data_IF_885256025257
#
_entry.id   IF_885256025257
#
_cell.length_a   1.000
_cell.length_b   1.000
_cell.length_c   1.000
_cell.angle_alpha   90.00
_cell.angle_beta   90.00
_cell.angle_gamma   90.00
#
_symmetry.space_group_name_H-M   'P 1'
#
loop_
_entity.id
_entity.type
_entity.pdbx_description
1 polymer ?
#
# COMPACT_ATOMS: atom_id res chain seq x y z
N UNK A 1 23.31 -15.00 7.67
CA UNK A 1 21.99 -14.42 7.36
C UNK A 1 22.12 -12.94 7.77
N UNK A 2 21.40 -12.81 6.52
CA UNK A 2 21.41 -10.67 6.47
C UNK A 2 20.23 -10.11 7.09
N UNK A 3 20.36 -9.63 8.35
CA UNK A 3 19.55 -8.43 8.52
C UNK A 3 19.27 -6.99 7.68
N UNK A 4 18.13 -7.24 7.52
CA UNK A 4 17.57 -5.41 7.07
C UNK A 4 16.48 -5.06 8.19
N UNK A 5 16.62 -3.50 8.62
CA UNK A 5 16.15 -2.85 8.90
C UNK A 5 14.98 -1.97 9.09
N UNK A 6 13.64 -2.24 9.05
CA UNK A 6 13.02 -1.67 8.53
C UNK A 6 12.47 -0.71 9.58
N UNK A 7 12.42 0.33 8.88
CA UNK A 7 11.90 1.66 9.87
C UNK A 7 10.33 1.71 9.27
N UNK A 8 9.39 1.56 10.06
CA UNK A 8 8.38 1.93 9.97
C UNK A 8 7.11 2.67 11.32
N UNK A 9 6.27 3.29 10.87
CA UNK A 9 5.65 3.81 12.17
C UNK A 9 5.28 2.84 12.90
N UNK A 10 3.98 1.68 13.07
CA UNK A 10 3.72 0.57 13.37
C UNK A 10 3.74 -0.33 12.81
N UNK A 11 3.95 -2.07 13.21
CA UNK A 11 3.22 -3.09 12.06
C UNK A 11 1.70 -3.38 12.25
N UNK A 12 1.10 -1.63 12.11
CA UNK A 12 -0.57 -2.26 11.96
C UNK A 12 -0.81 -2.58 10.66
N UNK A 13 -2.19 -3.17 10.53
CA UNK A 13 -2.45 -3.79 9.06
C UNK A 13 -3.15 -2.81 8.39
N UNK A 14 -2.04 -1.82 7.49
CA UNK A 14 -1.75 -0.63 6.72
C UNK A 14 -1.28 -1.09 5.52
N UNK A 15 -1.48 -0.43 4.28
CA UNK A 15 -0.58 -0.69 3.26
C UNK A 15 0.77 -1.33 3.03
N UNK A 16 1.60 -0.36 3.88
CA UNK A 16 2.65 -0.64 3.93
C UNK A 16 3.62 -1.74 4.70
N UNK A 17 2.72 -1.90 5.66
CA UNK A 17 3.28 -3.18 6.56
C UNK A 17 3.04 -4.49 5.73
N UNK A 18 1.71 -4.49 5.31
CA UNK A 18 0.86 -5.31 4.79
C UNK A 18 1.59 -5.55 3.91
N UNK A 19 2.51 -4.67 2.79
CA UNK A 19 3.23 -4.64 1.55
C UNK A 19 4.59 -5.55 2.16
N UNK A 20 5.04 -5.10 3.08
CA UNK A 20 6.38 -5.78 3.82
C UNK A 20 5.98 -6.93 4.63
N UNK A 21 4.94 -7.30 5.06
CA UNK A 21 4.49 -8.58 5.11
C UNK A 21 4.19 -9.83 4.10
N UNK A 22 3.97 -9.39 3.08
CA UNK A 22 4.25 -10.10 1.81
C UNK A 22 4.97 -10.64 1.49
N UNK A 23 6.39 -9.61 0.94
CA UNK A 23 7.42 -9.95 0.99
C UNK A 23 8.16 -11.04 2.44
N UNK A 24 7.89 -10.80 3.13
CA UNK A 24 8.74 -11.31 4.69
C UNK A 24 8.04 -12.35 4.77
N UNK A 25 7.02 -12.96 4.01
CA UNK A 25 6.42 -14.17 4.24
C UNK A 25 6.86 -15.59 3.37
N UNK A 26 7.83 -14.53 2.12
CA UNK A 26 8.03 -15.53 0.96
C UNK A 26 9.36 -15.77 0.97
N UNK A 27 10.30 -14.63 1.75
CA UNK A 27 11.36 -15.06 1.73
C UNK A 27 12.23 -15.69 2.44
N UNK A 28 13.28 -16.10 1.98
CA UNK A 28 14.19 -17.21 2.35
C UNK A 28 14.57 -16.95 3.72
N UNK A 29 14.45 -17.18 5.25
CA UNK A 29 14.45 -16.63 6.10
C UNK A 29 15.92 -17.24 6.92
N UNK A 30 16.11 -18.07 6.82
CA UNK A 30 17.62 -18.84 6.44
C UNK A 30 18.60 -17.50 6.24
N UNK A 31 18.20 -16.84 5.14
CA UNK A 31 19.44 -16.01 4.09
C UNK A 31 19.15 -14.72 4.30
N UNK A 32 17.45 -14.35 5.14
CA UNK A 32 17.23 -12.33 5.46
C UNK A 32 16.45 -12.43 6.39
N UNK A 33 16.47 -12.33 7.02
CA UNK A 33 15.40 -11.28 8.20
C UNK A 33 15.20 -10.21 8.13
N UNK A 34 13.94 -9.72 8.39
CA UNK A 34 13.65 -8.03 8.52
C UNK A 34 13.32 -8.23 10.07
N UNK A 35 13.73 -6.71 10.27
CA UNK A 35 13.68 -6.21 11.58
C UNK A 35 12.94 -5.00 11.15
N UNK A 36 12.38 -5.00 12.62
CA UNK A 36 11.36 -3.57 12.19
C UNK A 36 11.62 -2.45 13.75
N UNK A 37 11.91 -1.47 12.85
CA UNK A 37 12.25 -0.16 14.06
C UNK A 37 10.93 0.40 14.22
N UNK A 38 10.15 0.16 14.28
CA UNK A 38 8.53 0.72 14.94
C UNK A 38 8.95 2.08 16.21
N UNK A 39 8.10 3.57 15.27
CA UNK A 39 8.32 4.83 15.59
C UNK A 39 7.27 5.21 16.19
N UNK A 40 6.19 4.54 16.49
CA UNK A 40 4.75 4.20 17.66
C UNK A 40 5.05 3.30 18.53
N UNK A 41 4.44 3.58 19.62
CA UNK A 41 4.58 2.47 20.77
C UNK A 41 3.40 1.55 20.71
N UNK A 42 2.67 1.72 20.00
CA UNK A 42 1.15 1.15 19.70
C UNK A 42 1.47 -0.29 19.11
N UNK A 43 1.32 -1.32 19.75
CA UNK A 43 1.39 -2.47 19.46
C UNK A 43 0.65 -2.82 17.77
N UNK A 44 1.58 -3.54 17.00
CA UNK A 44 0.58 -3.69 15.79
C UNK A 44 0.40 -5.14 15.68
N UNK A 45 -0.99 -5.02 14.76
CA UNK A 45 -1.72 -6.91 14.15
C UNK A 45 -0.57 -7.92 13.51
N UNK A 46 0.72 -7.28 13.29
CA UNK A 46 1.58 -8.14 12.76
C UNK A 46 2.58 -8.66 13.70
N UNK A 47 2.94 -8.09 14.96
CA UNK A 47 3.43 -8.38 15.65
C UNK A 47 3.92 -9.36 16.08
N UNK A 48 2.88 -10.62 16.60
CA UNK A 48 2.85 -11.88 16.96
C UNK A 48 3.31 -12.79 16.02
N UNK A 49 3.26 -12.51 14.57
CA UNK A 49 3.62 -13.20 13.06
C UNK A 49 5.10 -12.74 12.71
N UNK A 50 5.54 -11.69 13.20
CA UNK A 50 6.73 -11.00 12.69
C UNK A 50 7.73 -12.15 13.71
N UNK A 51 7.59 -11.68 14.94
CA UNK A 51 8.44 -12.77 16.10
C UNK A 51 8.57 -14.13 15.87
N UNK A 52 7.30 -14.75 15.14
CA UNK A 52 6.72 -16.30 14.84
C UNK A 52 7.94 -16.60 13.73
N UNK A 53 7.93 -15.39 12.75
CA UNK A 53 8.83 -15.86 11.70
C UNK A 53 10.44 -15.37 12.05
N UNK A 54 10.80 -15.23 13.23
CA UNK A 54 12.23 -15.13 13.48
C UNK A 54 12.87 -13.39 13.72
N UNK A 55 11.43 -12.37 13.59
CA UNK A 55 11.89 -11.26 13.21
C UNK A 55 11.57 -10.60 14.32
N UNK A 56 12.63 -9.26 14.74
CA UNK A 56 12.92 -8.64 15.96
C UNK A 56 11.62 -7.32 15.57
N UNK A 57 11.43 -6.54 16.83
CA UNK A 57 10.29 -5.54 16.88
C UNK A 57 11.28 -4.51 17.73
N UNK A 58 11.45 -3.54 17.60
CA UNK A 58 12.34 -2.30 18.25
C UNK A 58 11.50 -0.75 18.20
N UNK A 59 10.78 -0.85 19.50
CA UNK A 59 10.11 0.18 19.85
C UNK A 59 10.94 1.18 20.50
N UNK A 60 10.69 2.84 19.04
CA UNK A 60 11.65 3.86 19.37
C UNK A 60 10.93 4.61 20.34
N UNK A 61 11.93 5.63 20.96
CA UNK A 61 11.08 6.57 21.32
C UNK A 61 10.69 7.85 21.14
N UNK A 62 9.89 7.21 19.93
CA UNK A 62 9.59 8.14 18.65
C UNK A 62 9.94 9.37 18.12
N UNK A 63 9.44 9.57 17.19
CA UNK A 63 10.25 10.76 16.02
C UNK A 63 9.78 12.14 16.61
N UNK A 64 10.50 12.58 17.70
CA UNK A 64 10.21 14.00 18.05
C UNK A 64 11.85 14.72 17.64
N UNK A 65 11.82 16.09 17.48
CA UNK A 65 13.38 16.57 16.56
C UNK A 65 13.77 17.12 18.33
N UNK A 66 13.26 17.36 19.09
CA UNK A 66 14.06 17.88 20.02
C UNK A 66 14.48 16.44 20.98
N UNK A 67 13.82 15.46 21.01
CA UNK A 67 14.74 14.08 21.40
C UNK A 67 15.30 13.63 20.54
N UNK A 68 15.88 14.09 19.60
CA UNK A 68 16.73 13.47 18.44
C UNK A 68 18.09 12.82 19.45
N UNK A 69 18.93 13.18 19.54
CA UNK A 69 20.18 12.85 20.47
C UNK A 69 19.29 11.40 21.08
N UNK A 70 18.78 11.44 22.03
CA UNK A 70 17.96 10.34 22.32
C UNK A 70 17.68 9.63 21.15
N UNK A 71 16.99 9.05 20.55
CA UNK A 71 16.38 8.38 19.29
C UNK A 71 17.95 8.01 18.30
N UNK A 72 18.28 8.67 18.03
CA UNK A 72 19.61 8.18 17.38
C UNK A 72 20.28 7.88 18.39
N UNK A 73 20.70 7.70 19.70
CA UNK A 73 21.51 6.91 20.66
C UNK A 73 20.85 5.23 20.42
N UNK A 74 19.38 5.41 20.90
CA UNK A 74 18.40 4.05 20.62
C UNK A 74 18.46 2.99 19.05
N UNK A 75 18.67 3.94 18.13
CA UNK A 75 19.21 3.24 16.90
C UNK A 75 20.20 2.73 16.83
N UNK A 76 21.81 3.26 17.15
CA UNK A 76 23.05 3.39 17.42
C UNK A 76 23.57 2.06 18.02
N UNK A 77 22.44 1.71 19.35
CA UNK A 77 22.72 0.89 20.40
C UNK A 77 22.12 -0.57 19.29
N UNK A 78 20.66 -0.42 19.07
CA UNK A 78 20.18 -1.51 18.16
C UNK A 78 21.35 -2.07 17.38
N UNK A 79 21.75 -0.94 16.38
CA UNK A 79 22.99 -1.28 15.23
C UNK A 79 24.49 -2.18 15.93
N UNK A 80 24.77 -1.46 16.97
CA UNK A 80 26.07 -2.05 17.64
C UNK A 80 25.82 -3.55 18.18
N UNK A 81 24.57 -3.70 18.95
CA UNK A 81 24.16 -5.15 19.49
C UNK A 81 23.79 -6.16 18.30
N UNK A 82 23.46 -5.58 17.24
CA UNK A 82 22.99 -6.76 15.85
C UNK A 82 23.66 -5.75 14.53
N UNK A 83 25.59 -6.86 14.87
CA UNK A 83 25.96 -6.23 13.54
C UNK A 83 25.91 -7.01 12.60
N UNK A 84 24.77 -8.21 12.25
CA UNK A 84 24.44 -8.89 11.23
C UNK A 84 23.50 -7.34 10.82
N UNK A 85 22.69 -6.36 10.81
CA UNK A 85 21.63 -5.79 10.64
C UNK A 85 22.72 -4.82 9.58
N UNK A 86 23.00 -4.87 8.38
CA UNK A 86 23.52 -4.08 7.15
C UNK A 86 23.22 -3.10 6.57
N UNK A 87 21.43 -3.64 6.40
CA UNK A 87 20.97 -2.86 5.89
C UNK A 87 19.77 -1.98 6.04
N UNK A 88 19.71 -0.39 6.27
CA UNK A 88 18.52 0.23 7.05
C UNK A 88 17.50 0.85 5.99
N UNK A 89 16.08 -0.11 5.82
CA UNK A 89 15.43 0.73 4.91
C UNK A 89 13.91 1.67 5.12
N UNK A 90 14.00 2.80 4.96
CA UNK A 90 12.74 3.53 6.25
C UNK A 90 12.03 4.06 5.31
N UNK A 91 10.90 3.38 5.75
CA UNK A 91 9.31 3.86 5.15
C UNK A 91 8.52 4.71 5.77
N UNK A 92 9.21 5.25 6.52
CA UNK A 92 8.44 6.82 6.67
C UNK A 92 8.27 7.94 5.90
N UNK A 93 8.61 8.09 5.14
CA UNK A 93 8.24 9.19 3.65
C UNK A 93 9.63 10.08 4.45
N UNK A 94 9.29 11.32 4.65
CA UNK A 94 10.45 12.27 4.99
C UNK A 94 10.94 12.06 6.33
N UNK A 95 10.12 11.79 7.07
CA UNK A 95 10.77 11.61 8.62
C UNK A 95 11.49 10.69 8.60
N UNK A 96 11.80 8.92 7.89
CA UNK A 96 12.47 8.55 7.14
C UNK A 96 14.62 8.91 7.43
N UNK A 97 14.27 10.59 7.43
CA UNK A 97 15.21 11.17 7.41
C UNK A 97 16.25 10.34 8.96
N UNK A 98 15.09 10.38 9.75
CA UNK A 98 15.75 10.55 11.40
C UNK A 98 16.61 9.40 11.60
N UNK A 99 15.93 7.81 10.70
CA UNK A 99 16.16 6.37 11.11
C UNK A 99 17.74 6.58 9.93
N UNK A 100 17.44 7.06 8.70
CA UNK A 100 18.97 6.96 7.85
C UNK A 100 20.03 7.96 8.43
N UNK A 101 19.45 9.40 8.92
CA UNK A 101 21.20 9.89 9.35
C UNK A 101 21.78 9.07 10.89
N UNK A 102 20.68 8.32 11.57
CA UNK A 102 21.28 7.53 12.68
C UNK A 102 21.88 6.51 12.38
N UNK A 103 21.52 5.76 11.45
CA UNK A 103 22.33 4.61 10.53
C UNK A 103 23.36 5.05 10.12
N UNK A 104 23.53 6.11 9.55
CA UNK A 104 24.97 6.55 8.60
C UNK A 104 26.28 7.00 9.85
N UNK A 105 25.75 7.70 10.68
CA UNK A 105 26.56 7.85 12.45
C UNK A 105 26.51 6.77 13.16
N UNK A 106 26.37 5.59 12.67
CA UNK A 106 26.17 3.76 13.04
C UNK A 106 26.78 2.98 12.18
N UNK A 107 27.86 3.87 11.13
CA UNK A 107 28.18 3.19 9.89
C UNK A 107 27.54 1.93 8.67
N UNK A 108 25.91 2.14 9.14
CA UNK A 108 25.61 1.13 7.98
C UNK A 108 25.88 1.53 6.66
N UNK A 109 26.12 1.19 5.89
CA UNK A 109 26.96 1.45 4.70
C UNK A 109 25.29 1.49 3.38
N UNK A 110 24.76 0.28 3.34
CA UNK A 110 23.07 0.76 2.73
C UNK A 110 22.00 0.85 3.59
N UNK A 111 21.58 2.47 2.83
CA UNK A 111 20.77 3.51 3.45
C UNK A 111 19.57 3.70 2.62
N UNK A 112 18.60 3.07 2.71
CA UNK A 112 17.17 2.71 1.95
C UNK A 112 16.12 3.77 2.33
N UNK A 113 15.88 4.71 1.13
CA UNK A 113 14.90 6.02 1.69
C UNK A 113 13.82 5.68 0.25
N UNK A 114 12.71 4.84 0.87
CA UNK A 114 11.32 4.74 0.29
C UNK A 114 9.97 5.49 0.67
N UNK A 115 9.91 6.10 -1.09
CA UNK A 115 8.19 6.79 -0.84
C UNK A 115 7.15 5.93 -1.45
N UNK A 116 6.12 6.19 -0.79
CA UNK A 116 4.87 5.29 -0.88
C UNK A 116 4.21 6.46 -1.10
N UNK A 117 4.39 7.50 -1.40
CA UNK A 117 2.62 8.37 -1.79
C UNK A 117 3.46 9.96 -2.35
N UNK A 118 2.87 10.43 -3.20
CA UNK A 118 2.67 11.54 -4.05
C UNK A 118 2.99 13.26 -3.74
N UNK A 119 2.69 12.88 -2.19
CA UNK A 119 2.20 13.99 -1.28
C UNK A 119 2.60 14.01 0.13
N UNK A 120 2.87 15.14 0.53
CA UNK A 120 3.31 15.51 2.11
C UNK A 120 1.91 15.58 2.85
N UNK A 121 1.28 15.19 3.82
CA UNK A 121 0.30 15.11 4.28
C UNK A 121 0.05 16.50 5.12
N UNK A 122 -0.39 17.27 5.22
CA UNK A 122 -0.70 19.00 5.83
C UNK A 122 -1.28 18.41 7.04
N UNK A 123 -0.49 18.01 7.98
CA UNK A 123 -0.21 18.20 9.78
C UNK A 123 0.23 19.49 10.60
N UNK A 124 0.23 19.47 11.86
CA UNK A 124 1.46 20.36 12.51
C UNK A 124 2.65 20.40 12.15
N UNK A 125 3.11 18.94 11.60
CA UNK A 125 4.27 18.42 11.54
C UNK A 125 4.54 19.15 9.73
N UNK A 126 4.08 19.61 9.19
CA UNK A 126 3.71 19.76 7.78
C UNK A 126 5.48 20.47 7.64
N UNK A 127 6.17 21.73 7.82
CA UNK A 127 7.37 22.34 8.06
C UNK A 127 8.93 21.28 8.03
N UNK A 128 8.23 20.16 9.31
CA UNK A 128 9.74 19.96 9.67
C UNK A 128 9.58 18.58 8.57
N UNK A 129 8.48 18.49 8.26
CA UNK A 129 8.16 17.56 6.83
C UNK A 129 9.31 17.83 5.88
N UNK A 130 9.02 19.08 5.31
CA UNK A 130 9.52 20.08 4.42
C UNK A 130 11.37 19.55 3.94
N UNK A 131 11.50 20.11 5.57
CA UNK A 131 12.66 20.21 5.84
C UNK A 131 13.61 18.91 5.59
N UNK A 132 12.85 17.76 6.03
CA UNK A 132 13.09 16.55 6.63
C UNK A 132 13.45 15.71 4.71
N UNK A 133 12.30 16.20 3.87
CA UNK A 133 12.57 16.11 2.72
C UNK A 133 13.53 16.76 2.05
N UNK A 134 14.37 17.34 2.28
CA UNK A 134 15.27 18.11 1.51
C UNK A 134 16.15 17.45 2.12
N UNK A 135 16.33 16.95 3.39
CA UNK A 135 17.79 16.60 3.97
C UNK A 135 17.85 14.72 3.66
N UNK A 136 16.72 14.39 3.50
CA UNK A 136 16.67 12.66 3.05
C UNK A 136 17.59 12.54 2.05
N UNK A 137 17.77 12.25 1.03
CA UNK A 137 18.69 12.24 0.20
C UNK A 137 20.37 12.53 0.61
N UNK A 138 20.48 13.13 1.48
CA UNK A 138 21.73 13.19 2.09
C UNK A 138 22.20 12.06 2.79
N UNK A 139 21.48 11.40 3.40
CA UNK A 139 21.44 10.60 4.52
C UNK A 139 21.03 9.12 3.89
N UNK A 140 20.45 9.02 2.61
CA UNK A 140 20.22 7.40 1.67
C UNK A 140 21.73 7.35 1.09
N UNK A 141 21.69 5.99 0.66
CA UNK A 141 22.34 5.69 -0.31
C UNK A 141 21.59 4.79 -1.59
N UNK A 142 20.28 5.15 -1.46
CA UNK A 142 19.72 4.53 -2.27
C UNK A 142 18.39 5.18 -2.40
N UNK A 143 17.59 5.36 -3.82
CA UNK A 143 16.00 6.16 -3.91
C UNK A 143 15.42 4.93 -4.46
N UNK A 144 14.47 4.35 -3.33
CA UNK A 144 13.60 3.33 -3.74
C UNK A 144 11.78 4.34 -3.66
N UNK A 145 10.88 3.63 -4.33
CA UNK A 145 9.34 3.77 -4.42
C UNK A 145 8.52 2.88 -4.68
N UNK A 146 7.36 3.03 -4.37
CA UNK A 146 6.33 2.06 -4.74
C UNK A 146 5.70 2.47 -6.35
N UNK A 147 6.44 3.76 -7.12
CA UNK A 147 6.26 4.31 -8.39
C UNK A 147 7.12 5.26 -8.71
N UNK A 148 6.81 5.45 -9.92
CA UNK A 148 8.09 6.74 -10.38
C UNK A 148 7.58 8.25 -10.13
N UNK A 149 6.46 8.49 -10.07
CA UNK A 149 5.42 9.73 -9.35
C UNK A 149 5.86 10.46 -7.90
N UNK A 150 6.04 8.77 -7.07
CA UNK A 150 6.34 9.00 -6.06
C UNK A 150 7.77 9.48 -5.80
N UNK A 151 8.71 8.85 -6.45
CA UNK A 151 9.94 8.57 -6.30
C UNK A 151 10.76 9.95 -6.69
N UNK A 152 9.75 10.91 -7.93
CA UNK A 152 10.16 11.69 -8.65
C UNK A 152 9.76 12.88 -7.83
N UNK A 153 8.72 12.66 -6.93
CA UNK A 153 8.29 13.86 -6.01
C UNK A 153 9.33 13.89 -4.55
N UNK A 154 9.47 12.95 -4.13
CA UNK A 154 10.44 12.80 -2.93
C UNK A 154 11.78 13.19 -3.46
N UNK A 155 12.13 12.55 -4.05
CA UNK A 155 14.29 12.93 -4.49
C UNK A 155 14.63 13.54 -5.28
N UNK A 156 13.37 13.97 -6.59
CA UNK A 156 13.89 14.97 -7.50
C UNK A 156 13.82 14.30 -8.87
N UNK A 157 13.71 14.91 -9.73
CA UNK A 157 13.57 13.83 -11.30
C UNK A 157 14.92 13.33 -11.55
N UNK A 158 16.30 14.52 -11.23
CA UNK A 158 17.60 14.27 -11.65
C UNK A 158 17.95 13.01 -11.08
N UNK A 159 17.42 12.97 -9.47
CA UNK A 159 17.96 11.64 -8.69
C UNK A 159 17.56 10.37 -9.12
N UNK A 160 15.88 10.37 -9.34
CA UNK A 160 15.19 9.76 -9.50
C UNK A 160 15.53 8.96 -11.08
N UNK A 161 15.73 9.65 -11.92
CA UNK A 161 16.45 8.76 -13.30
C UNK A 161 17.72 8.66 -13.26
N UNK A 162 18.49 8.87 -12.53
CA UNK A 162 20.27 8.21 -12.53
C UNK A 162 20.03 7.17 -11.77
N UNK A 163 19.44 6.61 -10.58
CA UNK A 163 19.83 5.77 -9.44
C UNK A 163 18.10 5.55 -8.52
N UNK A 164 16.84 5.95 -9.03
CA UNK A 164 15.76 5.50 -8.75
C UNK A 164 15.55 3.98 -8.65
N UNK A 165 14.47 3.42 -7.81
CA UNK A 165 14.21 2.18 -7.95
C UNK A 165 12.81 1.88 -7.97
N UNK A 166 11.93 1.12 -8.50
CA UNK A 166 10.88 1.05 -8.20
C UNK A 166 10.81 -0.31 -7.57
N UNK A 167 10.15 -0.38 -6.32
CA UNK A 167 10.07 -1.64 -5.74
C UNK A 167 8.08 -1.98 -5.50
N UNK A 168 7.49 -2.80 -6.23
CA UNK A 168 6.03 -2.67 -6.53
C UNK A 168 5.68 -3.38 -5.23
N UNK A 169 4.28 -3.28 -5.09
CA UNK A 169 3.52 -3.63 -3.91
C UNK A 169 3.00 -4.28 -4.27
N UNK A 170 3.71 -5.77 -4.26
CA UNK A 170 3.70 -7.26 -4.88
C UNK A 170 2.20 -7.78 -3.80
N UNK A 171 1.74 -8.22 -4.40
CA UNK A 171 0.45 -9.30 -3.92
C UNK A 171 0.68 -10.51 -4.20
N UNK A 172 -0.36 -11.87 -3.25
CA UNK A 172 -0.52 -12.93 -3.91
C UNK A 172 -0.97 -13.11 -4.63
N UNK A 173 -0.71 -12.94 -5.99
CA UNK A 173 -1.78 -13.03 -7.34
C UNK A 173 -2.86 -14.23 -7.70
N UNK A 174 -2.12 -15.38 -7.33
CA UNK A 174 -3.29 -16.81 -7.18
C UNK A 174 -4.43 -16.29 -5.96
N UNK A 175 -4.33 -15.60 -5.03
CA UNK A 175 -5.33 -15.57 -4.32
C UNK A 175 -6.57 -14.27 -4.27
N UNK A 176 -6.22 -13.75 -5.63
CA UNK A 176 -7.24 -12.81 -6.02
C UNK A 176 -7.77 -13.41 -7.53
N UNK A 177 -6.96 -14.09 -8.12
CA UNK A 177 -7.63 -14.40 -9.44
C UNK A 177 -8.88 -15.42 -9.58
N UNK A 178 -9.74 -14.72 -10.50
CA UNK A 178 -11.13 -14.93 -10.40
C UNK A 178 -11.62 -16.79 -10.08
N UNK A 179 -12.69 -16.67 -9.59
CA UNK A 179 -13.22 -17.97 -8.74
C UNK A 179 -14.49 -18.08 -8.77
N UNK A 180 -15.00 -18.53 -10.00
CA UNK A 180 -16.72 -18.37 -10.02
C UNK A 180 -17.66 -18.82 -8.77
N UNK A 181 -16.81 -20.30 -8.39
CA UNK A 181 -17.91 -20.75 -7.03
C UNK A 181 -17.63 -20.15 -6.30
N UNK A 182 -17.04 -19.03 -5.57
CA UNK A 182 -16.79 -18.53 -4.17
C UNK A 182 -17.60 -17.37 -4.82
N UNK A 183 -17.76 -16.63 -5.94
CA UNK A 183 -18.82 -15.35 -6.71
C UNK A 183 -19.70 -16.01 -6.08
N UNK A 184 -20.25 -17.23 -6.71
CA UNK A 184 -21.76 -17.52 -6.58
C UNK A 184 -22.03 -17.69 -5.14
N UNK A 185 -21.12 -18.44 -4.26
CA UNK A 185 -21.52 -18.83 -3.32
C UNK A 185 -21.91 -17.37 -2.28
N UNK A 186 -20.45 -16.51 -2.21
CA UNK A 186 -21.17 -14.91 -1.56
C UNK A 186 -22.24 -14.42 -2.32
N UNK A 187 -22.22 -14.43 -3.61
CA UNK A 187 -23.48 -13.40 -4.10
C UNK A 187 -25.28 -14.07 -3.50
N UNK A 188 -25.17 -15.75 -3.49
CA UNK A 188 -26.06 -16.43 -2.75
C UNK A 188 -26.56 -16.31 -1.58
N UNK A 189 -25.34 -16.21 -0.58
CA UNK A 189 -25.24 -15.58 0.90
C UNK A 189 -25.85 -14.40 1.10
N UNK A 190 -25.28 -13.65 0.61
CA UNK A 190 -25.84 -12.11 0.82
C UNK A 190 -27.00 -11.40 -0.26
N UNK A 191 -27.81 -11.99 -1.08
CA UNK A 191 -28.94 -11.98 -2.00
C UNK A 191 -28.44 -10.89 -3.03
N UNK A 192 -27.17 -11.34 -3.57
CA UNK A 192 -26.86 -10.29 -4.82
C UNK A 192 -26.81 -11.01 -5.96
N UNK A 193 -27.50 -12.03 -6.14
CA UNK A 193 -27.26 -12.72 -7.43
C UNK A 193 -27.84 -11.83 -8.72
N UNK A 194 -28.36 -10.92 -8.32
CA UNK A 194 -29.46 -10.60 -9.72
C UNK A 194 -28.91 -9.01 -9.27
N UNK A 195 -28.28 -8.68 -8.58
CA UNK A 195 -27.53 -7.43 -8.76
C UNK A 195 -26.49 -7.24 -9.79
N UNK A 196 -26.13 -6.04 -10.42
CA UNK A 196 -25.10 -5.44 -10.05
C UNK A 196 -23.91 -5.01 -8.73
N UNK A 197 -23.16 -5.02 -8.43
CA UNK A 197 -22.30 -5.22 -7.53
C UNK A 197 -20.89 -4.10 -7.72
N UNK A 198 -21.27 -3.00 -7.11
CA UNK A 198 -19.97 -2.28 -7.35
C UNK A 198 -19.34 -2.28 -6.00
N UNK A 199 -17.94 -2.08 -5.82
CA UNK A 199 -17.21 -2.37 -4.73
C UNK A 199 -16.00 -0.95 -4.74
N UNK A 200 -16.01 -1.05 -3.19
CA UNK A 200 -14.60 -0.18 -2.74
C UNK A 200 -13.77 -0.67 -1.34
N UNK A 201 -12.63 -0.94 -1.07
CA UNK A 201 -11.93 -1.31 -0.68
C UNK A 201 -10.72 -0.59 0.23
N UNK A 202 -11.18 0.20 1.24
CA UNK A 202 -10.38 1.41 1.84
C UNK A 202 -10.97 1.97 2.99
N UNK A 203 -9.58 2.51 3.93
CA UNK A 203 -10.15 3.18 4.88
C UNK A 203 -10.59 4.36 4.94
N UNK A 204 -11.76 4.14 5.67
CA UNK A 204 -13.19 5.80 6.04
C UNK A 204 -12.32 6.74 6.05
N UNK A 205 -11.61 7.54 5.48
CA UNK A 205 -10.95 8.58 5.42
C UNK A 205 -11.18 9.62 4.41
N UNK A 206 -10.57 11.09 4.38
CA UNK A 206 -10.21 11.97 3.00
C UNK A 206 -9.82 11.83 1.94
N UNK A 207 -8.54 10.94 2.64
CA UNK A 207 -8.49 10.43 1.42
C UNK A 207 -8.93 9.46 -0.07
N UNK A 208 -9.68 8.61 0.80
CA UNK A 208 -10.64 7.68 -0.01
C UNK A 208 -11.71 7.99 -0.74
N UNK A 209 -12.19 9.50 -0.33
CA UNK A 209 -13.24 10.13 -0.44
C UNK A 209 -14.84 9.35 -1.25
N UNK A 210 -14.99 8.69 0.41
CA UNK A 210 -15.98 8.04 0.18
C UNK A 210 -17.55 8.93 0.07
N UNK A 211 -17.37 9.79 0.51
CA UNK A 211 -18.39 11.06 0.08
C UNK A 211 -18.73 11.10 -1.52
N UNK A 212 -17.60 11.54 -2.34
CA UNK A 212 -17.55 11.49 -3.69
C UNK A 212 -18.21 9.55 -4.09
N UNK A 213 -18.12 8.90 -3.99
CA UNK A 213 -18.08 7.78 -3.63
C UNK A 213 -19.81 7.21 -3.48
N UNK A 214 -20.41 7.87 -3.06
CA UNK A 214 -21.80 8.03 -2.74
C UNK A 214 -22.70 8.56 -3.09
N UNK A 215 -22.15 9.95 -4.21
CA UNK A 215 -22.84 10.81 -4.39
C UNK A 215 -22.89 9.91 -6.15
N UNK A 216 -21.53 9.36 -6.50
CA UNK A 216 -21.60 8.63 -7.87
C UNK A 216 -22.86 7.64 -7.81
N UNK A 217 -22.48 6.63 -6.67
CA UNK A 217 -23.44 5.55 -6.68
C UNK A 217 -24.94 5.83 -6.29
N UNK A 218 -25.56 7.25 -5.94
CA UNK A 218 -26.69 7.65 -6.01
C UNK A 218 -27.39 8.02 -7.53
N UNK A 219 -26.21 8.83 -8.19
CA UNK A 219 -26.71 8.52 -9.82
C UNK A 219 -26.71 6.97 -10.43
N UNK A 220 -25.76 6.20 -9.58
CA UNK A 220 -25.56 5.01 -10.35
C UNK A 220 -27.32 4.34 -10.37
N UNK A 221 -27.23 4.05 -8.93
CA UNK A 221 -28.69 3.44 -8.63
C UNK A 221 -30.28 3.84 -9.11
N UNK A 222 -30.01 5.33 -9.47
CA UNK A 222 -31.48 6.21 -10.31
C UNK A 222 -31.32 5.46 -11.70
N UNK A 223 -30.15 5.09 -11.88
CA UNK A 223 -30.08 4.36 -13.88
C UNK A 223 -30.28 3.10 -13.72
N UNK A 224 -29.97 2.65 -12.72
CA UNK A 224 -29.75 1.07 -12.68
C UNK A 224 -30.27 0.53 -11.10
N UNK A 225 -31.86 0.30 -10.95
CA UNK A 225 -32.18 0.33 -9.53
C UNK A 225 -31.79 -1.21 -9.00
N UNK A 226 -31.24 -2.38 -9.77
CA UNK A 226 -30.47 -3.70 -9.08
C UNK A 226 -29.25 -3.25 -8.49
N UNK A 227 -28.49 -1.91 -8.68
CA UNK A 227 -27.01 -1.47 -8.29
C UNK A 227 -27.42 -2.29 -6.95
N UNK A 228 -26.52 -2.17 -6.05
CA UNK A 228 -25.55 -2.60 -4.86
C UNK A 228 -24.33 -1.92 -4.96
N UNK A 229 -24.02 -0.96 -3.41
CA UNK A 229 -22.60 -0.87 -3.22
C UNK A 229 -21.95 -1.72 -1.84
N UNK A 230 -20.76 -2.52 -2.15
CA UNK A 230 -20.22 -3.09 -1.14
C UNK A 230 -19.06 -2.00 -0.57
N UNK A 231 -18.95 -1.50 0.52
CA UNK A 231 -17.50 -1.01 1.45
C UNK A 231 -16.90 -1.89 2.11
N UNK A 232 -15.94 -2.13 2.28
CA UNK A 232 -15.10 -2.32 3.36
C UNK A 232 -13.83 -1.80 3.66
N UNK A 233 -13.76 -1.34 4.92
CA UNK A 233 -12.58 -0.81 5.73
C UNK A 233 -13.53 -0.78 7.13
N UNK A 234 -12.34 0.45 7.88
CA UNK A 234 -12.81 1.15 8.98
C UNK A 234 -12.23 2.19 8.78
N UNK A 235 -12.84 3.58 9.68
CA UNK A 235 -12.20 4.54 9.93
C UNK A 235 -13.28 5.74 10.37
N UNK A 236 -12.20 7.21 10.33
CA UNK A 236 -12.92 8.15 11.34
C UNK A 236 -13.91 8.52 10.55
N UNK A 237 -14.10 8.35 9.45
CA UNK A 237 -15.14 8.90 8.38
C UNK A 237 -16.20 7.92 8.27
N UNK A 238 -16.50 7.09 8.83
CA UNK A 238 -17.33 5.70 8.47
C UNK A 238 -18.84 6.24 9.18
N UNK A 239 -19.09 6.96 9.84
CA UNK A 239 -20.71 7.23 10.64
C UNK A 239 -20.67 8.12 9.68
N UNK A 240 -19.88 9.26 9.21
CA UNK A 240 -20.41 10.45 8.01
C UNK A 240 -20.54 9.94 6.99
N UNK A 241 -20.05 8.81 6.44
CA UNK A 241 -20.67 7.66 5.10
C UNK A 241 -21.80 7.59 5.45
N UNK A 242 -22.52 6.70 6.55
CA UNK A 242 -23.13 6.21 6.97
C UNK A 242 -24.50 7.50 6.93
N UNK A 243 -24.48 8.07 7.36
CA UNK A 243 -25.17 9.14 7.78
C UNK A 243 -25.67 9.89 6.68
N UNK A 244 -24.45 10.26 5.59
CA UNK A 244 -24.92 10.32 3.94
C UNK A 244 -25.52 9.58 3.29
N UNK A 245 -25.51 8.15 3.11
CA UNK A 245 -26.59 6.86 2.33
C UNK A 245 -27.40 7.19 2.59
N UNK A 246 -28.04 7.19 3.90
CA UNK A 246 -29.50 7.54 4.50
C UNK A 246 -29.66 8.98 3.95
N UNK A 247 -28.89 10.45 4.10
CA UNK A 247 -29.34 11.64 3.30
C UNK A 247 -29.81 11.00 1.64
N UNK A 248 -29.40 10.25 1.42
CA UNK A 248 -29.22 9.52 -0.03
C UNK A 248 -30.52 8.62 -0.37
N UNK A 249 -31.15 7.92 0.31
CA UNK A 249 -32.32 7.39 0.26
C UNK A 249 -31.30 5.94 -0.38
N UNK A 250 -29.92 5.21 0.41
CA UNK A 250 -29.56 4.50 -0.41
C UNK A 250 -29.15 3.16 1.23
N UNK A 251 -29.92 3.39 1.76
CA UNK A 251 -29.20 2.15 3.02
C UNK A 251 -29.69 0.91 2.24
N UNK A 252 -30.55 1.02 1.77
CA UNK A 252 -31.23 -0.85 1.61
C UNK A 252 -30.24 -0.95 0.13
N UNK A 253 -28.93 -0.30 0.05
CA UNK A 253 -28.91 -0.63 -1.63
C UNK A 253 -26.93 -0.35 -0.71
N UNK A 254 -26.66 0.38 0.12
CA UNK A 254 -25.46 -0.51 0.82
C UNK A 254 -24.91 -0.89 1.60
N UNK A 255 -23.76 -1.70 1.64
CA UNK A 255 -23.07 -2.95 2.41
C UNK A 255 -22.36 -2.25 3.23
N UNK A 256 -22.17 -1.75 4.38
CA UNK A 256 -21.17 -1.79 5.12
C UNK A 256 -20.63 -2.87 5.79
N UNK A 257 -19.32 -3.03 5.27
CA UNK A 257 -19.12 -4.77 6.06
C UNK A 257 -18.01 -4.70 6.88
N UNK A 258 -17.28 -3.41 7.21
CA UNK A 258 -16.24 -3.15 8.26
C UNK A 258 -15.16 -3.33 7.79
N UNK A 259 -14.00 -3.91 8.74
CA UNK A 259 -12.86 -4.95 8.54
C UNK A 259 -13.03 -6.19 8.26
N UNK A 260 -12.43 -6.79 7.37
CA UNK A 260 -12.79 -7.75 6.17
C UNK A 260 -11.58 -8.83 6.35
N UNK A 261 -11.21 -10.05 6.76
CA UNK A 261 -10.21 -10.55 6.17
C UNK A 261 -10.07 -11.16 5.46
N UNK A 262 -10.66 -11.89 4.57
CA UNK A 262 -11.20 -12.58 3.13
C UNK A 262 -11.77 -11.60 2.13
N UNK A 263 -11.02 -10.29 1.70
CA UNK A 263 -11.12 -9.57 1.05
C UNK A 263 -11.23 -9.89 -0.21
N UNK A 264 -10.47 -10.77 -0.57
CA UNK A 264 -10.12 -11.45 -1.70
C UNK A 264 -11.15 -12.59 -2.44
N UNK A 265 -12.38 -12.67 -1.36
CA UNK A 265 -13.34 -13.43 -1.68
C UNK A 265 -14.66 -12.43 -2.07
N UNK A 266 -14.59 -11.09 -1.47
CA UNK A 266 -15.49 -10.30 -1.58
C UNK A 266 -15.13 -9.47 -3.35
N UNK A 267 -13.90 -9.31 -3.53
CA UNK A 267 -13.96 -9.06 -5.25
C UNK A 267 -14.34 -9.74 -6.16
N UNK A 268 -14.34 -11.09 -5.67
CA UNK A 268 -14.96 -12.10 -6.47
C UNK A 268 -16.88 -12.17 -6.52
N UNK A 269 -17.22 -11.24 -5.67
CA UNK A 269 -18.76 -10.88 -5.64
C UNK A 269 -18.88 -9.31 -6.19
N UNK A 270 -17.60 -8.79 -6.38
CA UNK A 270 -18.16 -7.46 -7.19
C UNK A 270 -18.04 -8.14 -8.58
N UNK A 271 -18.66 -6.64 -9.28
CA UNK A 271 -18.54 -6.85 -10.77
C UNK A 271 -17.81 -5.35 -11.41
N UNK A 272 -17.94 -4.47 -10.62
CA UNK A 272 -17.12 -3.48 -11.11
C UNK A 272 -15.95 -2.70 -9.41
N UNK A 273 -14.84 -2.00 -9.60
CA UNK A 273 -14.03 -1.39 -8.39
C UNK A 273 -14.22 -0.02 -8.48
N UNK A 274 -14.53 0.70 -7.65
CA UNK A 274 -13.98 2.17 -7.26
C UNK A 274 -13.54 2.79 -6.44
N UNK A 275 -12.83 3.65 -6.89
CA UNK A 275 -11.08 4.90 -5.89
C UNK A 275 -11.42 6.04 -6.73
N UNK A 276 -12.48 6.68 -6.11
CA UNK A 276 -12.42 8.01 -6.38
C UNK A 276 -11.62 8.72 -5.08
N UNK A 277 -10.23 8.34 -5.00
CA UNK A 277 -9.56 8.80 -4.07
C UNK A 277 -9.15 10.41 -4.39
N UNK A 278 -8.64 11.03 -3.64
CA UNK A 278 -8.03 12.34 -3.66
C UNK A 278 -6.66 12.65 -4.11
N UNK A 279 -5.73 11.41 -3.68
CA UNK A 279 -4.23 11.48 -4.01
C UNK A 279 -3.91 9.66 -3.64
N UNK A 280 -3.53 9.28 -4.35
CA UNK A 280 -2.57 7.90 -4.11
C UNK A 280 -1.05 7.78 -4.25
N UNK A 281 -0.08 6.68 -3.60
CA UNK A 281 1.09 6.35 -4.23
C UNK A 281 0.26 5.44 -5.39
N UNK A 282 0.90 4.03 -5.39
CA UNK A 282 0.36 3.10 -5.88
C UNK A 282 -1.07 2.37 -5.10
N UNK A 283 -2.18 1.99 -5.44
CA UNK A 283 -3.16 1.12 -4.66
C UNK A 283 -3.23 -0.15 -4.47
N UNK A 284 -3.21 -0.48 -3.70
CA UNK A 284 -2.64 -2.28 -3.91
C UNK A 284 -4.11 -2.61 -3.66
N UNK A 285 -5.51 -2.20 -3.43
CA UNK A 285 -6.58 -2.58 -3.95
C UNK A 285 -6.81 -2.48 -5.49
N UNK A 286 -6.77 -1.41 -5.59
CA UNK A 286 -6.83 -1.54 -7.00
C UNK A 286 -5.99 -2.75 -7.79
N UNK A 287 -5.12 -3.00 -7.42
CA UNK A 287 -3.91 -3.92 -8.15
C UNK A 287 -4.66 -5.41 -7.66
N UNK A 288 -5.22 -5.62 -6.23
CA UNK A 288 -5.90 -6.22 -6.14
C UNK A 288 -7.14 -6.89 -7.05
N UNK A 289 -7.72 -5.69 -7.38
CA UNK A 289 -9.35 -5.69 -7.78
C UNK A 289 -9.18 -6.15 -9.37
N UNK A 290 -7.88 -5.82 -9.97
CA UNK A 290 -7.33 -6.09 -11.40
C UNK A 290 -7.12 -7.66 -11.34
N UNK A 291 -6.20 -8.20 -10.59
CA UNK A 291 -5.83 -9.31 -10.75
C UNK A 291 -7.35 -10.49 -9.94
N UNK A 292 -8.02 -9.86 -9.47
CA UNK A 292 -9.84 -10.80 -9.68
C UNK A 292 -10.42 -10.35 -11.42
N UNK A 293 -10.05 -9.38 -12.23
CA UNK A 293 -10.35 -9.10 -12.96
C UNK A 293 -11.60 -8.04 -13.76
N UNK A 294 -11.79 -7.25 -12.10
CA UNK A 294 -12.48 -6.39 -12.56
C UNK A 294 -12.26 -5.02 -13.20
N UNK A 295 -13.37 -4.47 -13.43
CA UNK A 295 -13.27 -3.16 -14.41
C UNK A 295 -13.37 -2.03 -13.07
N UNK A 296 -12.33 -1.61 -13.38
CA UNK A 296 -11.69 -0.58 -12.36
C UNK A 296 -11.75 0.84 -12.32
N UNK A 297 -12.61 2.09 -11.97
CA UNK A 297 -12.71 3.08 -12.08
C UNK A 297 -11.96 3.52 -10.86
N UNK A 298 -10.55 4.45 -11.45
CA UNK A 298 -10.06 5.18 -10.79
C UNK A 298 -10.10 6.85 -10.82
N UNK A 299 -10.13 7.45 -9.96
CA UNK A 299 -9.63 8.90 -9.92
C UNK A 299 -8.61 9.46 -10.96
N UNK A 300 -8.41 10.49 -11.80
CA UNK A 300 -7.17 11.21 -12.47
C UNK A 300 -6.21 11.63 -11.48
N UNK A 301 -6.37 11.43 -9.87
CA UNK A 301 -5.30 11.84 -8.94
C UNK A 301 -4.47 10.11 -8.28
N UNK A 302 -5.27 9.17 -8.87
CA UNK A 302 -4.11 7.79 -9.27
C UNK A 302 -3.31 8.00 -10.44
N UNK A 303 -1.98 7.35 -9.98
CA UNK A 303 -1.42 7.38 -11.48
C UNK A 303 -1.35 6.12 -12.22
N UNK A 304 -0.84 6.62 -13.23
CA UNK A 304 -1.38 5.69 -14.39
C UNK A 304 -0.66 4.43 -14.47
N UNK A 305 0.58 4.46 -13.27
CA UNK A 305 1.08 3.29 -12.98
C UNK A 305 0.15 2.05 -12.25
N UNK A 306 -0.78 2.71 -12.20
CA UNK A 306 -2.12 1.53 -11.59
C UNK A 306 -2.76 0.74 -12.57
N UNK A 307 -3.08 1.61 -13.67
CA UNK A 307 -3.32 0.82 -14.87
C UNK A 307 -3.16 -0.27 -15.72
N UNK A 308 -3.41 -1.13 -15.00
CA UNK A 308 -2.57 -2.72 -15.23
C UNK A 308 -3.47 -3.53 -16.01
N UNK A 309 -4.64 -3.31 -16.40
CA UNK A 309 -5.81 -4.14 -17.25
C UNK A 309 -6.35 -2.88 -18.15
N UNK A 310 -6.76 -3.59 -19.22
CA UNK A 310 -7.37 -2.74 -20.40
C UNK A 310 -8.95 -2.16 -19.40
N UNK A 311 -9.37 -2.81 -18.87
CA UNK A 311 -10.71 -2.84 -18.35
C UNK A 311 -10.52 -1.81 -17.08
N UNK A 312 -9.09 -1.54 -16.55
CA UNK A 312 -8.73 -0.06 -15.72
C UNK A 312 -9.06 1.33 -16.63
N UNK A 313 -9.71 2.37 -15.82
CA UNK A 313 -9.88 3.39 -16.40
C UNK A 313 -9.38 4.65 -15.47
N UNK A 314 -9.34 6.05 -15.70
CA UNK A 314 -9.21 6.92 -14.98
C UNK A 314 -10.47 8.00 -15.30
N UNK A 315 -11.11 8.67 -14.47
CA UNK A 315 -11.85 9.65 -14.85
C UNK A 315 -11.59 10.56 -14.21
N UNK A 316 -12.05 12.17 -14.50
CA UNK A 316 -11.45 12.91 -13.95
C UNK A 316 -12.45 13.38 -12.30
N UNK A 317 -11.90 13.54 -11.44
CA UNK A 317 -12.61 14.37 -10.49
C UNK A 317 -13.57 15.39 -10.37
N UNK A 318 -13.29 16.21 -11.28
CA UNK A 318 -13.76 17.37 -11.66
C UNK A 318 -14.88 16.82 -12.93
N UNK A 319 -15.33 16.03 -13.46
CA UNK A 319 -16.09 15.37 -14.29
C UNK A 319 -17.51 14.80 -12.85
N UNK A 320 -18.69 15.33 -13.11
CA UNK A 320 -20.25 14.98 -12.86
C UNK A 320 -20.15 13.59 -12.33
N UNK A 321 -21.05 13.50 -11.37
CA UNK A 321 -21.29 12.24 -11.07
C UNK A 321 -21.92 11.22 -12.01
N UNK A 322 -22.79 12.14 -12.62
CA UNK A 322 -23.41 11.30 -13.54
C UNK A 322 -22.39 10.86 -15.12
N UNK A 323 -21.13 11.61 -15.28
CA UNK A 323 -20.31 10.92 -15.56
C UNK A 323 -19.66 9.99 -15.67
N UNK A 324 -19.62 9.95 -14.17
CA UNK A 324 -18.61 8.84 -13.44
C UNK A 324 -19.92 7.43 -13.70
N UNK A 325 -21.09 7.95 -13.02
CA UNK A 325 -22.14 6.71 -13.75
C UNK A 325 -21.93 6.18 -14.69
N UNK A 326 -22.27 7.12 -15.96
CA UNK A 326 -22.87 6.50 -17.26
C UNK A 326 -21.49 5.57 -17.70
N UNK A 327 -20.12 5.94 -17.10
CA UNK A 327 -19.19 5.49 -17.92
C UNK A 327 -19.04 4.00 -16.78
N UNK A 328 -19.40 3.81 -16.04
CA UNK A 328 -19.81 2.39 -15.18
C UNK A 328 -20.76 1.73 -15.75
N UNK A 329 -21.85 1.99 -16.07
CA UNK A 329 -22.97 1.26 -17.39
C UNK A 329 -22.28 1.12 -18.38
N UNK A 330 -21.72 1.73 -18.52
CA UNK A 330 -21.16 1.36 -19.62
C UNK A 330 -19.74 0.09 -19.83
N UNK A 331 -19.51 0.20 -19.03
CA UNK A 331 -18.60 -1.23 -19.09
C UNK A 331 -19.41 -2.48 -18.23
N UNK A 332 -20.65 -2.03 -17.41
CA UNK A 332 -21.57 -3.31 -17.40
C UNK A 332 -22.07 -3.93 -18.62
N UNK A 333 -21.64 -3.60 -19.63
CA UNK A 333 -22.14 -4.04 -20.90
C UNK A 333 -21.26 -4.35 -22.01
N UNK A 334 -19.71 -4.52 -21.16
CA UNK A 334 -18.79 -4.77 -21.84
C UNK A 334 -18.56 -6.16 -21.46
N UNK A 335 -18.11 -7.11 -22.15
CA UNK A 335 -17.54 -8.50 -21.79
C UNK A 335 -16.19 -8.18 -21.08
N UNK A 336 -16.32 -9.11 -20.07
CA UNK A 336 -15.53 -8.83 -19.01
C UNK A 336 -14.61 -10.35 -19.20
N UNK A 337 -13.33 -10.93 -19.75
CA UNK A 337 -12.49 -11.71 -19.52
C UNK A 337 -11.80 -11.78 -17.89
N UNK A 338 -12.43 -11.95 -17.32
CA UNK A 338 -12.01 -11.64 -15.76
C UNK A 338 -11.16 -12.70 -15.52
N UNK A 339 -10.92 -14.08 -15.62
CA UNK A 339 -10.02 -15.05 -16.13
C UNK A 339 -8.37 -14.59 -16.41
N UNK A 340 -8.11 -13.43 -16.74
CA UNK A 340 -7.22 -12.96 -17.72
C UNK A 340 -6.66 -11.96 -16.27
N UNK A 341 -7.51 -11.43 -15.50
CA UNK A 341 -6.64 -10.56 -14.50
C UNK A 341 -5.53 -10.67 -13.64
N UNK A 342 -5.38 -11.54 -13.08
CA UNK A 342 -4.15 -12.19 -12.53
C UNK A 342 -3.08 -11.99 -13.38
N UNK A 343 -3.32 -13.05 -14.41
CA UNK A 343 -2.04 -13.41 -15.45
C UNK A 343 -1.63 -11.46 -16.06
N UNK A 344 -2.10 -10.92 -16.22
CA UNK A 344 -1.94 -9.51 -16.16
C UNK A 344 -1.30 -8.55 -15.39
N UNK A 345 -2.05 -8.77 -14.21
CA UNK A 345 -1.07 -8.29 -12.83
C UNK A 345 0.30 -9.02 -12.72
N UNK A 346 -0.10 -10.18 -12.57
CA UNK A 346 1.58 -11.28 -12.77
C UNK A 346 2.87 -10.24 -13.34
N UNK A 347 2.53 -10.12 -14.86
CA UNK A 347 3.35 -10.12 -16.08
C UNK A 347 3.50 -8.79 -15.76
N UNK A 348 2.96 -7.83 -14.92
CA UNK A 348 3.40 -6.53 -14.80
C UNK A 348 4.28 -6.53 -13.67
N UNK A 349 5.06 -7.68 -13.07
CA UNK A 349 5.36 -7.69 -11.91
C UNK A 349 4.88 -7.48 -10.66
N UNK A 350 3.46 -7.81 -10.21
CA UNK A 350 2.94 -7.42 -9.25
C UNK A 350 2.53 -8.69 -8.50
N UNK A 351 3.46 -9.86 -8.81
CA UNK A 351 3.42 -11.26 -8.32
C UNK A 351 4.22 -11.51 -7.18
N UNK A 352 3.88 -11.73 -5.99
CA UNK A 352 4.46 -11.54 -4.80
C UNK A 352 6.00 -12.72 -4.75
N UNK A 353 5.33 -14.23 -5.10
CA UNK A 353 6.15 -14.77 -5.21
C UNK A 353 7.25 -14.63 -5.88
N UNK A 354 7.39 -14.25 -7.04
CA UNK A 354 8.37 -13.57 -8.27
C UNK A 354 9.13 -12.50 -7.56
N UNK A 355 8.48 -11.49 -7.51
CA UNK A 355 9.00 -10.58 -6.80
C UNK A 355 10.39 -10.45 -5.07
N UNK A 356 9.02 -10.97 -4.81
CA UNK A 356 9.91 -11.53 -3.23
C UNK A 356 11.29 -12.30 -3.73
N UNK A 357 11.84 -13.04 -4.30
CA UNK A 357 12.57 -13.92 -4.73
C UNK A 357 13.35 -12.20 -4.98
N UNK A 358 12.95 -11.96 -6.20
CA UNK A 358 13.87 -10.84 -6.76
C UNK A 358 14.56 -9.30 -6.09
N UNK A 359 13.79 -9.38 -4.68
CA UNK A 359 13.50 -8.46 -3.63
C UNK A 359 15.02 -8.86 -2.36
N UNK A 360 15.20 -10.29 -2.23
CA UNK A 360 16.11 -11.10 -1.61
C UNK A 360 17.08 -10.72 -2.02
N UNK A 361 17.11 -11.35 -3.48
CA UNK A 361 18.72 -11.67 -4.11
C UNK A 361 19.33 -9.88 -4.45
N UNK A 362 18.25 -8.82 -4.20
CA UNK A 362 18.73 -7.54 -4.15
C UNK A 362 19.60 -7.10 -3.25
N UNK A 363 19.27 -7.78 -1.98
CA UNK A 363 19.48 -7.02 -0.70
C UNK A 363 20.54 -7.75 -0.64
N UNK A 364 21.10 -9.12 -0.83
CA UNK A 364 22.19 -9.55 -0.33
C UNK A 364 23.19 -9.05 -1.56
N UNK A 365 22.78 -9.12 -2.61
CA UNK A 365 23.78 -7.97 -3.93
C UNK A 365 24.39 -6.76 -3.14
N UNK A 366 23.59 -5.74 -2.90
CA UNK A 366 24.14 -4.94 -2.23
C UNK A 366 24.52 -4.61 -1.14
N UNK A 367 24.34 -5.59 -0.15
CA UNK A 367 24.99 -5.87 1.46
C UNK A 367 26.15 -6.24 0.92
N UNK A 368 26.51 -7.48 0.01
CA UNK A 368 27.88 -8.02 -0.41
C UNK A 368 28.81 -6.85 -1.46
N UNK A 369 28.28 -6.44 -1.93
CA UNK A 369 28.96 -4.86 -2.48
C UNK A 369 29.24 -3.76 -1.73
N UNK A 370 28.54 -3.73 -0.45
CA UNK A 370 28.75 -2.39 0.51
C UNK A 370 29.69 -2.90 1.28
N UNK A 371 30.07 -4.12 2.24
CA UNK A 371 30.73 -4.92 2.74
C UNK A 371 31.94 -5.79 2.45
N UNK A 372 32.06 -6.18 1.11
CA UNK A 372 33.12 -6.18 0.16
C UNK A 372 34.65 -5.93 0.44
N UNK A 373 35.76 -7.27 1.07
CA UNK A 373 36.60 -7.04 1.72
C UNK A 373 36.86 -6.83 3.79
N UNK A 374 35.65 -6.74 4.14
CA UNK A 374 35.56 -6.97 5.52
C UNK A 374 35.51 -8.20 6.07
N UNK A 375 36.24 -8.94 7.15
CA UNK A 375 36.07 -10.07 7.29
C UNK A 375 34.89 -10.16 8.65
N UNK A 376 33.72 -11.51 8.27
CA UNK A 376 32.44 -10.75 9.63
C UNK A 376 33.32 -11.10 10.72
N UNK A 377 32.66 -9.37 11.46
CA UNK A 377 33.07 -9.25 12.87
C UNK A 377 32.22 -10.63 13.53
N UNK A 378 32.78 -11.47 14.14
CA UNK A 378 32.56 -12.98 15.02
C UNK A 378 31.68 -11.44 16.77
#
# INVERSE_FOLDING_TARGET
MLGVLHSVSNMARAGIETMLMNYYREMDRSLIRFDFLANKPAPGEYDDEIRGMGGRIFVSPGLNPLRYPQYKRFVSEILTENPDIQIVHAHNEAMGYYALKSAKSAGVRVRIAHAHNTRIIRDYKYPLKLVCKRLLPGAATDYWSCGRDAGIYYFGKKRWDASGFVLHNAINVPKFAFEPETRRRLRKLHGLEECFVLGHVGRFNVQKNHSRLLDIFAQLAAAAPDARLVLIGVGELEQSAKEKARTLALEDKVLFLGQMANVNEWYQAMDCFLLPSLFEGLPVVGIEAQAAGLPCFFSDRVTDEALLSPNARRISLDASDGEWAKEILTARRAETHRSRGADLVARAGYDIHTEAVKLQNLYLTMAERAYAGEEPKI
#
